data_IF_066383275656
#
_entry.id   IF_066383275656
#
_cell.length_a   1.000
_cell.length_b   1.000
_cell.length_c   1.000
_cell.angle_alpha   90.00
_cell.angle_beta   90.00
_cell.angle_gamma   90.00
#
_symmetry.space_group_name_H-M   'P 1'
#
loop_
_entity.id
_entity.type
_entity.pdbx_description
1 polymer ?
#
# COMPACT_ATOMS: atom_id res chain seq x y z
N UNK A 1 -0.69 -3.98 -15.30
CA UNK A 1 0.82 -3.27 -14.36
C UNK A 1 1.12 -5.28 -14.01
N UNK A 2 1.06 -5.63 -13.41
CA UNK A 2 2.14 -6.94 -13.34
C UNK A 2 2.65 -6.99 -14.65
N UNK A 3 2.27 -7.08 -16.01
CA UNK A 3 2.65 -7.50 -16.97
C UNK A 3 3.85 -6.31 -17.51
N UNK A 4 3.28 -4.96 -17.64
CA UNK A 4 4.33 -3.78 -17.52
C UNK A 4 5.80 -4.37 -17.26
N UNK A 5 5.17 -4.37 -15.77
CA UNK A 5 6.84 -4.65 -14.64
C UNK A 5 7.37 -5.81 -15.39
N UNK A 6 6.64 -6.90 -15.32
CA UNK A 6 7.74 -8.27 -16.15
C UNK A 6 8.20 -7.78 -17.49
N UNK A 7 7.65 -7.02 -18.17
CA UNK A 7 7.83 -6.75 -19.53
C UNK A 7 7.35 -8.31 -20.48
N UNK A 8 6.46 -8.96 -19.53
CA UNK A 8 5.95 -10.12 -20.57
C UNK A 8 4.25 -10.31 -19.87
N UNK A 9 3.22 -11.01 -20.86
CA UNK A 9 1.78 -10.90 -19.74
C UNK A 9 2.14 -12.16 -18.67
N UNK A 10 1.03 -11.70 -17.85
CA UNK A 10 0.93 -12.92 -16.64
C UNK A 10 0.19 -13.97 -17.30
N UNK A 11 0.91 -15.12 -16.91
CA UNK A 11 -0.19 -16.33 -17.30
C UNK A 11 -0.85 -16.80 -16.58
N UNK A 12 -2.33 -16.94 -16.60
CA UNK A 12 -3.26 -17.16 -16.00
C UNK A 12 -3.66 -18.59 -16.31
N UNK A 13 -4.39 -19.13 -15.61
CA UNK A 13 -5.06 -20.27 -15.39
C UNK A 13 -6.82 -20.26 -14.94
N UNK A 14 -7.64 -20.44 -15.32
CA UNK A 14 -9.46 -20.91 -14.65
C UNK A 14 -9.11 -21.47 -14.09
N UNK A 15 -9.95 -20.73 -12.24
CA UNK A 15 -10.52 -21.73 -11.61
C UNK A 15 -10.98 -22.59 -11.38
N UNK A 16 -10.65 -23.83 -10.55
CA UNK A 16 -11.84 -24.98 -10.51
C UNK A 16 -13.69 -24.82 -10.52
N UNK A 17 -13.57 -23.76 -9.25
CA UNK A 17 -15.19 -24.02 -9.16
C UNK A 17 -15.89 -22.49 -9.37
N UNK A 18 -15.05 -21.91 -9.89
CA UNK A 18 -15.63 -20.18 -9.55
C UNK A 18 -15.35 -19.82 -10.97
N UNK A 19 -15.85 -18.79 -12.09
CA UNK A 19 -15.60 -18.20 -12.89
C UNK A 19 -14.75 -17.34 -12.94
N UNK A 20 -13.58 -17.20 -12.22
CA UNK A 20 -12.00 -16.18 -12.04
C UNK A 20 -10.84 -17.21 -12.56
N UNK A 21 -10.07 -16.22 -12.88
CA UNK A 21 -8.45 -16.37 -13.35
C UNK A 21 -7.34 -16.30 -11.88
N UNK A 22 -6.49 -17.35 -12.36
CA UNK A 22 -5.26 -17.10 -10.93
C UNK A 22 -4.18 -17.34 -11.64
N UNK A 23 -2.89 -16.36 -11.05
CA UNK A 23 -1.41 -16.80 -11.82
C UNK A 23 -1.06 -18.21 -11.57
N UNK A 24 -1.01 -18.57 -12.76
CA UNK A 24 -1.21 -20.21 -13.25
C UNK A 24 0.34 -21.02 -12.31
N UNK A 25 1.27 -19.56 -11.90
CA UNK A 25 2.43 -20.10 -11.37
C UNK A 25 2.08 -19.86 -9.52
N UNK A 26 1.26 -19.82 -8.92
CA UNK A 26 0.87 -19.59 -7.68
C UNK A 26 0.84 -20.93 -7.14
N UNK A 27 1.59 -20.74 -5.75
CA UNK A 27 2.22 -21.88 -5.15
C UNK A 27 0.79 -22.29 -4.47
N UNK A 28 -0.40 -21.82 -3.73
CA UNK A 28 -1.37 -22.29 -3.30
C UNK A 28 -2.68 -21.28 -3.89
N UNK A 29 -3.70 -21.51 -4.17
CA UNK A 29 -4.92 -20.97 -4.43
C UNK A 29 -5.99 -21.65 -3.26
N UNK A 30 -6.78 -20.69 -2.94
CA UNK A 30 -8.06 -21.23 -2.35
C UNK A 30 -9.20 -20.16 -3.23
N UNK A 31 -10.43 -21.27 -3.32
CA UNK A 31 -11.44 -20.40 -4.26
C UNK A 31 -12.41 -20.98 -3.39
N UNK A 32 -13.10 -19.92 -3.43
CA UNK A 32 -14.92 -20.16 -2.49
C UNK A 32 -15.48 -18.94 -3.24
N UNK A 33 -16.37 -18.41 -1.92
CA UNK A 33 -17.47 -17.65 -1.46
C UNK A 33 -17.29 -16.97 -0.48
N UNK A 34 -17.65 -15.08 -0.56
CA UNK A 34 -17.91 -14.61 0.45
C UNK A 34 -19.04 -14.56 1.08
N UNK A 35 -19.51 -14.83 2.59
CA UNK A 35 -20.97 -14.76 3.03
C UNK A 35 -21.58 -13.40 2.77
N UNK A 36 -22.79 -13.19 1.93
CA UNK A 36 -23.32 -11.81 2.43
C UNK A 36 -24.54 -11.80 3.77
N UNK A 37 -24.56 -13.06 4.57
CA UNK A 37 -25.39 -12.80 5.53
C UNK A 37 -24.34 -13.51 6.66
N UNK A 38 -23.57 -14.15 6.61
CA UNK A 38 -22.71 -14.70 8.02
C UNK A 38 -21.78 -14.21 8.22
N UNK A 39 -21.10 -13.79 9.27
CA UNK A 39 -20.11 -13.01 9.64
C UNK A 39 -19.48 -13.04 11.08
N UNK A 40 -18.61 -13.35 10.81
CA UNK A 40 -17.31 -13.65 12.26
C UNK A 40 -16.48 -12.55 12.98
N UNK A 41 -16.44 -12.86 14.01
CA UNK A 41 -15.47 -12.10 15.07
C UNK A 41 -13.93 -12.40 14.75
N UNK A 42 -13.21 -10.99 14.11
CA UNK A 42 -11.54 -10.78 13.55
C UNK A 42 -11.19 -10.26 14.75
N UNK A 43 -9.95 -10.50 14.76
CA UNK A 43 -9.13 -10.25 15.85
C UNK A 43 -9.41 -10.49 17.35
N UNK A 44 -8.90 -9.58 18.02
CA UNK A 44 -7.55 -8.60 17.98
C UNK A 44 -6.61 -9.12 17.50
N UNK A 45 -6.32 -8.33 16.37
CA UNK A 45 -4.74 -8.29 16.05
C UNK A 45 -4.27 -6.90 15.64
N UNK A 46 -2.97 -7.39 15.90
CA UNK A 46 -1.81 -6.13 16.13
C UNK A 46 -1.90 -5.79 14.21
N UNK A 47 -1.34 -4.61 14.27
CA UNK A 47 -1.40 -4.21 12.89
C UNK A 47 -0.49 -3.15 12.83
N UNK A 48 0.15 -2.17 11.32
CA UNK A 48 0.70 -2.08 10.96
C UNK A 48 1.21 -0.27 11.54
N UNK A 49 0.05 -0.13 13.20
CA UNK A 49 -0.07 0.74 13.52
C UNK A 49 0.87 0.42 14.76
N UNK A 50 1.34 -0.34 15.22
CA UNK A 50 2.30 -1.00 16.34
C UNK A 50 0.87 -1.40 17.15
N UNK A 51 -0.01 -0.81 17.16
CA UNK A 51 -1.38 -1.60 18.56
C UNK A 51 -2.28 -2.61 17.91
N UNK A 52 -2.80 -3.03 19.04
CA UNK A 52 -4.20 -3.92 18.61
C UNK A 52 -5.18 -3.57 18.05
N UNK A 53 -6.25 -3.90 16.99
CA UNK A 53 -7.21 -3.54 16.76
C UNK A 53 -8.28 -4.05 17.66
N UNK A 54 -9.69 -3.82 17.55
CA UNK A 54 -10.41 -4.16 18.26
C UNK A 54 -11.24 -5.48 17.88
N UNK A 55 -12.40 -6.01 18.40
CA UNK A 55 -12.77 -6.94 17.82
C UNK A 55 -14.36 -6.66 16.61
N UNK A 56 -13.96 -6.74 16.03
CA UNK A 56 -14.87 -6.44 14.67
C UNK A 56 -15.27 -7.63 13.28
N UNK A 57 -16.86 -7.29 13.30
CA UNK A 57 -17.28 -8.58 12.74
C UNK A 57 -17.21 -8.52 10.93
N UNK A 58 -16.34 -9.81 10.37
CA UNK A 58 -16.00 -9.80 9.28
C UNK A 58 -16.93 -10.62 8.48
N UNK A 59 -17.09 -10.69 6.64
CA UNK A 59 -17.78 -11.59 6.31
C UNK A 59 -17.01 -13.28 6.07
N UNK A 60 -17.50 -13.78 6.16
CA UNK A 60 -16.91 -15.18 6.32
C UNK A 60 -16.77 -15.94 4.62
N UNK A 61 -15.35 -15.99 4.62
CA UNK A 61 -15.20 -16.86 3.07
C UNK A 61 -15.14 -17.93 3.04
N UNK A 62 -16.14 -18.78 2.08
CA UNK A 62 -16.08 -20.04 2.93
C UNK A 62 -15.22 -20.99 1.47
N UNK A 63 -14.57 -21.99 1.61
CA UNK A 63 -13.51 -22.13 0.73
C UNK A 63 -14.15 -23.57 0.60
N UNK A 64 -14.24 -23.76 -1.17
CA UNK A 64 -15.02 -24.85 -1.68
C UNK A 64 -13.84 -25.83 -2.17
N UNK A 65 -12.46 -25.00 -2.62
CA UNK A 65 -11.17 -26.20 -3.54
C UNK A 65 -10.14 -25.31 -2.91
N UNK A 66 -8.95 -25.77 -2.58
CA UNK A 66 -7.72 -25.79 -2.33
C UNK A 66 -7.22 -26.67 -3.42
N UNK A 67 -6.36 -25.19 -4.70
CA UNK A 67 -5.55 -26.08 -5.71
C UNK A 67 -4.08 -25.63 -5.22
N UNK A 68 -3.09 -26.68 -5.42
CA UNK A 68 -1.47 -26.38 -5.26
C UNK A 68 -1.04 -27.34 -6.26
N UNK A 69 0.98 -26.42 -5.80
CA UNK A 69 1.73 -27.10 -6.47
C UNK A 69 2.04 -28.47 -5.85
N UNK A 70 2.60 -29.26 -6.87
CA UNK A 70 3.14 -31.13 -5.50
C UNK A 70 3.57 -30.51 -4.46
N UNK A 71 4.35 -29.94 -4.52
CA UNK A 71 5.46 -29.27 -3.49
C UNK A 71 5.38 -27.96 -2.91
N UNK A 72 4.65 -27.33 -2.66
CA UNK A 72 3.79 -25.64 -2.51
C UNK A 72 4.76 -24.98 -1.06
N UNK A 73 5.37 -24.10 -1.49
CA UNK A 73 6.06 -22.82 -0.71
C UNK A 73 5.34 -22.36 0.21
N UNK A 74 4.58 -22.14 1.25
CA UNK A 74 3.57 -21.31 2.38
C UNK A 74 4.34 -19.85 2.45
N UNK A 75 3.82 -19.09 1.63
CA UNK A 75 4.78 -17.28 1.37
C UNK A 75 3.50 -17.02 2.33
N UNK A 76 4.17 -16.58 3.67
CA UNK A 76 3.54 -15.45 4.84
C UNK A 76 4.58 -14.26 4.94
N UNK A 77 3.84 -13.27 5.87
CA UNK A 77 4.07 -12.03 6.34
C UNK A 77 3.64 -11.57 7.68
N UNK A 78 4.30 -11.01 8.36
CA UNK A 78 3.28 -10.02 9.44
C UNK A 78 3.10 -8.45 9.32
N UNK A 79 2.69 -8.08 9.84
CA UNK A 79 2.77 -6.51 10.16
C UNK A 79 2.53 -6.36 11.91
N UNK A 80 3.02 -5.37 11.93
CA UNK A 80 3.03 -4.38 13.64
C UNK A 80 3.66 -3.16 13.66
N UNK A 81 4.84 -2.66 15.13
CA UNK A 81 5.04 -1.52 14.90
C UNK A 81 5.93 -1.33 13.52
N UNK A 82 6.17 -0.26 12.76
CA UNK A 82 6.92 -0.15 11.93
C UNK A 82 8.46 0.29 12.57
N UNK A 83 9.71 -0.22 11.30
CA UNK A 83 9.22 -0.76 10.23
C UNK A 83 9.27 -2.31 10.39
N UNK A 84 8.06 -2.57 9.29
CA UNK A 84 7.83 -4.39 8.85
C UNK A 84 8.01 -4.30 7.40
N UNK A 85 7.71 -5.84 7.18
CA UNK A 85 7.80 -5.85 5.47
C UNK A 85 6.84 -4.75 4.89
N UNK A 86 5.39 -4.81 5.42
CA UNK A 86 4.39 -4.11 4.72
C UNK A 86 5.06 -2.06 4.39
N UNK A 87 5.62 -1.98 5.68
CA UNK A 87 6.27 -0.53 5.68
C UNK A 87 6.96 -0.30 4.55
N UNK A 88 7.94 -1.35 4.25
CA UNK A 88 9.21 -1.12 3.54
C UNK A 88 8.57 -1.64 2.13
N UNK A 89 7.91 -1.97 1.98
CA UNK A 89 6.84 -2.63 0.54
C UNK A 89 5.97 -1.31 0.26
N UNK A 90 5.09 -0.62 1.04
CA UNK A 90 4.65 1.21 1.05
C UNK A 90 5.62 1.87 0.69
N UNK A 91 7.44 2.06 1.13
CA UNK A 91 8.32 2.91 0.62
C UNK A 91 8.54 3.01 -0.65
N UNK A 92 9.26 1.82 -1.16
CA UNK A 92 9.37 1.60 -2.27
C UNK A 92 8.20 1.78 -3.30
N UNK A 93 6.66 1.47 -2.91
CA UNK A 93 5.69 2.25 -3.81
C UNK A 93 5.27 3.52 -3.82
N UNK A 94 6.36 4.55 -2.86
CA UNK A 94 6.13 5.95 -3.11
C UNK A 94 6.74 6.71 -3.88
N UNK A 95 7.43 5.90 -4.66
CA UNK A 95 8.37 6.06 -5.46
C UNK A 95 7.64 6.19 -6.77
N UNK A 96 7.08 5.28 -7.18
CA UNK A 96 5.76 5.23 -8.12
C UNK A 96 4.70 6.99 -8.08
N UNK A 97 4.59 7.42 -6.85
CA UNK A 97 3.79 8.82 -7.08
C UNK A 97 5.14 9.94 -7.20
N UNK A 98 5.95 9.69 -6.75
CA UNK A 98 6.85 11.47 -7.04
C UNK A 98 7.10 11.73 -8.22
N UNK A 99 6.95 11.00 -9.00
CA UNK A 99 6.87 11.57 -10.59
C UNK A 99 5.97 12.37 -10.96
N UNK A 100 4.19 11.83 -10.26
CA UNK A 100 3.08 11.68 -10.51
C UNK A 100 3.05 13.57 -10.09
N UNK A 101 3.50 13.35 -8.47
CA UNK A 101 3.17 14.65 -8.06
C UNK A 101 4.20 16.05 -8.78
N UNK A 102 5.32 15.29 -9.23
CA UNK A 102 6.49 16.08 -9.51
C UNK A 102 5.56 17.18 -11.13
N UNK A 103 5.27 16.42 -11.65
CA UNK A 103 4.48 16.40 -12.80
C UNK A 103 3.31 17.55 -12.43
N UNK A 104 2.48 17.48 -11.21
CA UNK A 104 1.46 18.35 -11.06
C UNK A 104 2.02 19.49 -10.45
N UNK A 105 3.07 19.49 -9.78
CA UNK A 105 3.95 20.58 -8.76
C UNK A 105 5.46 20.58 -9.35
N UNK A 106 5.94 21.13 -10.42
CA UNK A 106 7.24 20.86 -10.85
C UNK A 106 8.38 21.27 -9.84
N UNK A 107 7.87 22.29 -8.90
CA UNK A 107 8.77 22.93 -7.65
C UNK A 107 9.23 21.99 -6.61
N UNK A 108 8.07 20.55 -6.65
CA UNK A 108 8.63 19.56 -5.75
C UNK A 108 9.93 18.57 -5.77
N UNK A 109 11.27 18.76 -5.28
CA UNK A 109 12.05 17.84 -5.46
C UNK A 109 12.16 16.45 -5.25
N UNK A 110 11.48 16.17 -3.84
CA UNK A 110 11.47 14.86 -3.35
C UNK A 110 10.47 14.97 -2.85
N UNK A 111 9.35 13.55 -2.45
CA UNK A 111 8.20 13.32 -1.40
C UNK A 111 8.59 12.13 -0.58
N UNK A 112 8.17 12.17 0.71
CA UNK A 112 8.91 10.85 1.75
C UNK A 112 7.83 10.61 2.71
N UNK A 113 7.35 9.62 2.70
CA UNK A 113 6.37 8.90 3.52
C UNK A 113 7.01 8.02 4.61
N UNK A 114 7.53 8.17 5.96
CA UNK A 114 8.62 7.15 6.68
C UNK A 114 7.78 6.59 7.06
N UNK A 115 8.76 4.61 6.87
CA UNK A 115 7.96 3.91 7.36
C UNK A 115 7.24 4.11 9.08
N UNK A 116 8.28 4.58 9.77
CA UNK A 116 8.16 4.71 11.14
C UNK A 116 6.97 5.72 11.73
N UNK A 117 6.70 6.56 10.62
CA UNK A 117 5.26 7.22 10.39
C UNK A 117 3.94 6.44 9.93
N UNK A 118 3.79 5.32 10.30
CA UNK A 118 3.17 3.95 9.68
C UNK A 118 2.47 4.06 8.67
N UNK A 119 3.82 4.73 7.37
CA UNK A 119 3.75 4.52 6.05
C UNK A 119 3.31 5.60 5.57
N UNK A 120 2.25 6.10 5.95
CA UNK A 120 1.03 7.48 5.22
C UNK A 120 1.00 8.60 6.27
N UNK A 121 1.14 8.66 7.69
CA UNK A 121 1.00 9.19 8.77
C UNK A 121 1.79 10.84 8.25
N UNK A 122 2.76 10.76 8.56
CA UNK A 122 4.12 11.74 8.24
C UNK A 122 4.56 12.00 6.86
N UNK A 123 4.50 13.25 6.26
CA UNK A 123 5.25 13.20 4.63
C UNK A 123 6.22 14.28 5.13
N UNK A 124 7.07 14.28 4.15
CA UNK A 124 8.45 15.15 4.20
C UNK A 124 8.55 15.32 2.95
N UNK A 125 8.09 16.50 2.55
CA UNK A 125 8.64 16.92 1.24
C UNK A 125 9.82 18.51 0.71
N UNK A 126 10.41 18.36 -0.07
CA UNK A 126 11.75 19.03 -0.74
C UNK A 126 11.09 19.78 -1.59
N UNK A 127 11.17 21.17 -1.67
CA UNK A 127 10.65 22.03 -2.66
C UNK A 127 11.56 22.79 -3.12
N UNK A 128 11.88 23.53 -4.34
CA UNK A 128 12.69 24.89 -4.68
C UNK A 128 11.71 25.65 -4.70
N UNK A 129 11.77 26.56 -3.51
CA UNK A 129 10.73 27.90 -2.92
C UNK A 129 11.28 29.18 -4.03
N UNK A 130 10.08 29.46 -4.52
CA UNK A 130 10.64 30.71 -5.41
C UNK A 130 9.55 31.53 -4.93
N UNK A 131 8.46 31.69 -3.92
CA UNK A 131 7.89 32.76 -3.37
C UNK A 131 7.46 32.54 -1.78
N UNK A 132 6.98 33.54 -0.89
CA UNK A 132 6.24 33.71 0.33
C UNK A 132 5.04 33.00 0.43
N UNK A 133 4.46 32.16 1.10
CA UNK A 133 3.73 31.13 1.19
C UNK A 133 3.14 29.69 0.05
N UNK A 134 4.32 29.50 -0.95
CA UNK A 134 4.36 28.04 -1.63
C UNK A 134 3.79 27.14 -0.99
N UNK A 135 4.90 26.98 0.51
CA UNK A 135 4.51 25.45 1.38
C UNK A 135 2.97 25.60 1.59
N UNK A 136 2.21 26.77 1.81
CA UNK A 136 0.38 26.29 2.15
C UNK A 136 0.19 25.74 0.78
N UNK A 137 0.39 26.16 -0.49
CA UNK A 137 -0.08 25.32 -1.54
C UNK A 137 0.44 24.01 -1.80
N UNK A 138 1.49 23.95 -1.63
CA UNK A 138 1.66 22.53 -1.46
C UNK A 138 1.33 21.84 -1.13
N UNK A 139 1.23 21.95 0.92
CA UNK A 139 0.34 20.79 2.05
C UNK A 139 -0.81 21.02 1.23
N UNK A 140 -1.87 21.34 0.96
CA UNK A 140 -2.91 22.32 0.60
C UNK A 140 -3.02 21.27 -0.92
N UNK A 141 -2.11 21.25 -2.00
CA UNK A 141 -2.18 20.44 -3.22
C UNK A 141 -2.07 18.97 -2.61
N UNK A 142 -0.94 18.71 -2.40
CA UNK A 142 -0.76 17.26 -1.85
C UNK A 142 -2.11 16.64 -1.01
N UNK A 143 -2.46 16.78 0.00
CA UNK A 143 -3.32 16.92 0.80
C UNK A 143 -5.21 16.55 0.05
N UNK A 144 -4.85 17.06 -1.15
CA UNK A 144 -6.26 16.65 -2.44
C UNK A 144 -6.27 16.11 -3.31
N UNK A 145 -4.80 16.09 -3.86
CA UNK A 145 -4.72 16.08 -5.36
C UNK A 145 -4.81 14.29 -5.58
N UNK A 146 -3.96 13.33 -4.66
CA UNK A 146 -4.23 12.16 -4.76
C UNK A 146 -4.44 11.29 -3.84
N UNK A 147 -5.77 10.16 -3.51
CA UNK A 147 -6.00 9.81 -2.74
C UNK A 147 -5.50 9.25 -1.86
N UNK A 148 -4.39 8.84 -1.67
CA UNK A 148 -3.54 8.07 -1.29
C UNK A 148 -3.43 9.15 0.04
N UNK A 149 -2.82 10.42 0.01
CA UNK A 149 -2.54 10.93 0.82
C UNK A 149 -3.47 11.87 1.62
N UNK A 150 -4.66 11.46 1.39
CA UNK A 150 -5.72 12.36 2.23
C UNK A 150 -5.48 11.84 3.66
N UNK A 151 -5.33 10.65 4.01
CA UNK A 151 -5.27 10.06 5.69
C UNK A 151 -3.90 10.98 6.40
N UNK A 152 -3.14 11.50 5.29
CA UNK A 152 -1.47 11.88 5.68
C UNK A 152 -1.81 13.21 6.89
N UNK A 153 -1.68 13.19 8.35
CA UNK A 153 -2.06 14.03 9.63
C UNK A 153 -0.53 15.43 9.41
N UNK A 154 0.36 15.00 8.95
CA UNK A 154 1.86 15.63 9.43
C UNK A 154 2.07 15.72 8.02
N UNK A 155 2.53 17.34 7.90
CA UNK A 155 3.39 17.72 6.48
C UNK A 155 4.33 18.24 7.08
N UNK A 156 5.69 18.36 6.54
CA UNK A 156 6.94 19.15 6.83
C UNK A 156 7.56 19.27 5.05
N UNK A 157 7.42 20.90 5.41
CA UNK A 157 7.88 20.90 4.05
C UNK A 157 9.40 21.65 4.69
N UNK A 158 10.59 21.42 3.50
CA UNK A 158 11.84 21.89 3.76
C UNK A 158 12.21 22.07 1.95
N UNK A 159 13.60 23.04 2.04
CA UNK A 159 14.09 23.93 1.02
C UNK A 159 14.82 22.66 0.90
N UNK A 160 15.30 22.74 -0.95
CA UNK A 160 16.02 21.97 -1.91
C UNK A 160 17.51 21.35 -1.38
N UNK A 161 17.81 21.97 -0.54
CA UNK A 161 18.90 21.53 0.41
C UNK A 161 19.43 20.41 1.37
N UNK A 162 18.11 20.48 1.73
CA UNK A 162 17.53 19.16 2.45
C UNK A 162 16.87 17.91 2.02
N UNK A 163 17.55 16.91 2.36
CA UNK A 163 17.32 15.53 2.14
C UNK A 163 16.33 14.81 3.12
N UNK A 164 15.20 14.55 2.49
CA UNK A 164 13.91 14.32 3.09
C UNK A 164 14.27 12.85 3.61
N UNK A 165 15.16 11.95 3.68
CA UNK A 165 14.75 11.10 4.16
C UNK A 165 15.93 10.78 5.26
N UNK A 166 16.81 11.52 5.59
CA UNK A 166 17.83 11.91 6.44
C UNK A 166 17.11 12.49 7.75
#
# INVERSE_FOLDING_TARGET
>A
FAGLLRKKPLELVNCKTISLQVPAHAEIVLEGYVSLKRYQDEGPYGDHTGYYNCVEQFPEFNITVITMRKNPIYLSTFTGKPPDEPSILGEALNEIFVPILINQFPEIVDFYQPPEGCSYRIAVISIKKSYPGQTKRIVMGILSFLKQFLYTKFTIVVDDDIHVRD
#
